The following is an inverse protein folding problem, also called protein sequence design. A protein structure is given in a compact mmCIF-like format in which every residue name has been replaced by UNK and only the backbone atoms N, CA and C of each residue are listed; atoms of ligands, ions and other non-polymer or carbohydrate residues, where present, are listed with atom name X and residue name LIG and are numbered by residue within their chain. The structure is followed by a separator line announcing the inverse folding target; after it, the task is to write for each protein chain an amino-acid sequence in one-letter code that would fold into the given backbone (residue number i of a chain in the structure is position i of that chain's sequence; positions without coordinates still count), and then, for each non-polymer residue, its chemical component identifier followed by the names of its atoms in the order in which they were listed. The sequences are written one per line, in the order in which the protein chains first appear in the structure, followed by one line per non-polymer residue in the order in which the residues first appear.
data_IF_365570835470
#
_entry.id   IF_365570835470
#
_cell.length_a   1.000
_cell.length_b   1.000
_cell.length_c   1.000
_cell.angle_alpha   90.00
_cell.angle_beta   90.00
_cell.angle_gamma   90.00
#
_symmetry.space_group_name_H-M   'P 1'
#
loop_
_entity.id
_entity.type
_entity.pdbx_description
1 polymer ?
2 non-polymer ?
3 water ?
#
# COMPACT_ATOMS: atom_id res chain seq x y z
N UNK A 27 5.74 43.91 3.39
CA UNK A 27 5.64 43.58 4.83
C UNK A 27 6.62 42.44 5.14
N UNK A 28 6.89 42.22 6.42
CA UNK A 28 7.67 41.08 6.89
C UNK A 28 7.00 39.78 6.45
N UNK A 29 5.68 39.71 6.49
CA UNK A 29 4.96 38.48 6.09
C UNK A 29 5.16 38.26 4.59
N UNK A 30 5.12 39.31 3.78
CA UNK A 30 5.30 39.19 2.32
C UNK A 30 6.71 38.67 2.06
N UNK A 31 7.69 39.20 2.76
CA UNK A 31 9.11 38.79 2.54
C UNK A 31 9.27 37.31 2.92
N UNK A 32 8.70 36.90 4.06
CA UNK A 32 8.73 35.49 4.51
C UNK A 32 8.07 34.60 3.47
N UNK A 33 6.95 35.03 2.90
CA UNK A 33 6.20 34.23 1.92
C UNK A 33 7.07 34.07 0.66
N UNK A 34 7.79 35.11 0.24
CA UNK A 34 8.63 35.07 -0.97
C UNK A 34 9.79 34.09 -0.76
N UNK A 35 10.39 34.08 0.41
CA UNK A 35 11.48 33.16 0.80
C UNK A 35 10.93 31.73 0.71
N UNK A 36 9.77 31.51 1.35
CA UNK A 36 9.17 30.16 1.34
C UNK A 36 8.89 29.72 -0.09
N UNK A 37 8.30 30.56 -0.92
CA UNK A 37 7.96 30.21 -2.30
C UNK A 37 9.22 29.83 -3.08
N UNK A 38 10.31 30.56 -2.93
CA UNK A 38 11.60 30.26 -3.63
C UNK A 38 12.06 28.86 -3.22
N UNK A 39 12.04 28.56 -1.94
CA UNK A 39 12.55 27.27 -1.40
C UNK A 39 11.63 26.14 -1.87
N UNK A 40 10.30 26.31 -1.80
CA UNK A 40 9.37 25.20 -2.20
C UNK A 40 9.53 24.97 -3.69
N UNK A 41 9.60 26.04 -4.50
CA UNK A 41 9.77 25.93 -5.96
C UNK A 41 11.09 25.21 -6.28
N UNK A 42 12.20 25.64 -5.66
CA UNK A 42 13.53 25.03 -5.84
C UNK A 42 13.55 23.58 -5.45
N UNK A 43 12.96 23.25 -4.32
CA UNK A 43 12.98 21.88 -3.80
C UNK A 43 12.14 21.00 -4.70
N UNK A 44 10.96 21.47 -5.12
CA UNK A 44 10.08 20.74 -6.07
C UNK A 44 10.83 20.41 -7.35
N UNK A 45 11.53 21.40 -7.90
CA UNK A 45 12.31 21.22 -9.15
C UNK A 45 13.41 20.17 -8.90
N UNK A 46 14.26 20.34 -7.91
CA UNK A 46 15.43 19.47 -7.76
C UNK A 46 15.03 18.07 -7.29
N UNK A 47 14.19 17.94 -6.27
CA UNK A 47 13.71 16.62 -5.85
C UNK A 47 12.87 15.98 -6.94
N UNK A 48 12.13 16.74 -7.72
CA UNK A 48 11.34 16.15 -8.81
C UNK A 48 12.22 15.50 -9.85
N UNK A 49 13.46 16.02 -10.04
CA UNK A 49 14.39 15.44 -11.03
C UNK A 49 15.22 14.28 -10.45
N UNK A 50 15.68 14.35 -9.21
CA UNK A 50 16.69 13.40 -8.70
C UNK A 50 16.17 12.61 -7.52
N UNK A 51 15.05 13.06 -6.93
CA UNK A 51 14.54 12.39 -5.75
C UNK A 51 15.03 13.03 -4.47
N UNK A 52 14.21 12.97 -3.45
CA UNK A 52 14.47 13.53 -2.13
C UNK A 52 15.84 13.10 -1.57
N UNK A 53 16.17 11.82 -1.69
CA UNK A 53 17.38 11.24 -1.04
C UNK A 53 18.62 11.88 -1.65
N UNK A 54 18.54 12.36 -2.90
CA UNK A 54 19.73 12.69 -3.71
C UNK A 54 20.05 14.17 -3.69
N UNK A 55 19.25 15.02 -3.04
CA UNK A 55 19.51 16.48 -3.03
C UNK A 55 19.36 16.99 -1.61
N UNK A 56 20.40 17.62 -1.08
CA UNK A 56 20.37 18.18 0.28
C UNK A 56 19.85 19.62 0.32
N UNK A 57 19.54 20.07 1.52
CA UNK A 57 19.02 21.44 1.78
C UNK A 57 20.08 22.47 1.36
N UNK A 58 21.41 22.28 1.58
CA UNK A 58 22.31 23.30 1.05
C UNK A 58 22.16 23.57 -0.46
N UNK A 59 22.02 22.53 -1.28
CA UNK A 59 21.85 22.69 -2.73
C UNK A 59 20.57 23.47 -3.01
N UNK A 60 19.51 23.11 -2.29
CA UNK A 60 18.20 23.78 -2.49
C UNK A 60 18.32 25.27 -2.15
N UNK A 61 18.96 25.58 -1.04
CA UNK A 61 19.13 27.00 -0.61
C UNK A 61 19.93 27.74 -1.71
N UNK A 62 20.96 27.10 -2.28
CA UNK A 62 21.74 27.74 -3.39
C UNK A 62 20.83 27.97 -4.61
N UNK A 63 20.03 26.98 -4.99
CA UNK A 63 19.08 27.10 -6.12
C UNK A 63 18.08 28.23 -5.89
N UNK A 64 17.59 28.39 -4.66
CA UNK A 64 16.56 29.35 -4.25
C UNK A 64 17.15 30.77 -4.10
N UNK A 65 18.47 30.86 -3.90
CA UNK A 65 19.19 32.12 -3.63
C UNK A 65 18.90 32.58 -2.22
N UNK A 66 18.81 31.66 -1.27
CA UNK A 66 18.36 31.94 0.12
C UNK A 66 19.49 31.48 1.05
N UNK A 67 19.76 32.23 2.11
CA UNK A 67 20.75 31.79 3.12
C UNK A 67 20.24 30.56 3.88
N UNK A 68 21.18 29.81 4.45
CA UNK A 68 20.83 28.64 5.30
C UNK A 68 20.00 29.12 6.50
N UNK A 69 20.37 30.26 7.14
CA UNK A 69 19.65 30.72 8.32
C UNK A 69 18.22 31.09 7.96
N UNK A 70 18.02 31.73 6.81
CA UNK A 70 16.66 32.17 6.43
C UNK A 70 15.84 30.90 6.15
N UNK A 71 16.48 29.95 5.49
CA UNK A 71 15.82 28.64 5.18
C UNK A 71 15.39 27.93 6.47
N UNK A 72 16.29 27.73 7.44
CA UNK A 72 16.01 27.01 8.72
C UNK A 72 15.02 27.81 9.58
N UNK A 73 14.92 29.14 9.38
CA UNK A 73 13.89 29.98 10.02
C UNK A 73 12.50 29.55 9.57
N UNK A 74 12.34 29.15 8.33
CA UNK A 74 11.03 28.80 7.71
C UNK A 74 10.78 27.29 7.84
N UNK A 75 11.81 26.45 7.79
CA UNK A 75 11.67 24.97 7.77
C UNK A 75 12.64 24.38 8.79
N UNK A 76 12.12 23.61 9.76
CA UNK A 76 12.94 23.07 10.87
C UNK A 76 14.03 22.16 10.29
N UNK A 77 13.70 21.44 9.21
CA UNK A 77 14.59 20.42 8.65
C UNK A 77 14.13 20.03 7.26
N UNK A 78 14.87 19.11 6.62
CA UNK A 78 14.63 18.70 5.22
C UNK A 78 13.20 18.16 5.07
N UNK A 79 12.76 17.33 6.03
CA UNK A 79 11.42 16.71 5.93
C UNK A 79 10.34 17.77 5.97
N UNK A 80 10.52 18.84 6.74
CA UNK A 80 9.51 19.91 6.79
C UNK A 80 9.32 20.56 5.43
N UNK A 81 10.42 20.85 4.74
CA UNK A 81 10.38 21.44 3.39
C UNK A 81 9.66 20.46 2.45
N UNK A 82 9.99 19.17 2.53
CA UNK A 82 9.35 18.16 1.67
C UNK A 82 7.83 18.14 1.94
N UNK A 83 7.42 18.22 3.19
CA UNK A 83 5.97 18.21 3.52
C UNK A 83 5.26 19.36 2.78
N UNK A 84 5.88 20.56 2.70
CA UNK A 84 5.26 21.64 1.90
C UNK A 84 5.34 21.39 0.39
N UNK A 85 6.42 20.78 -0.13
CA UNK A 85 6.45 20.40 -1.56
C UNK A 85 5.27 19.46 -1.87
N UNK A 86 5.08 18.46 -1.02
CA UNK A 86 4.00 17.47 -1.26
C UNK A 86 2.65 18.18 -1.33
N UNK A 87 2.43 19.21 -0.50
CA UNK A 87 1.14 19.95 -0.56
C UNK A 87 0.96 20.58 -1.92
N UNK A 88 1.95 21.27 -2.47
CA UNK A 88 1.78 22.02 -3.75
C UNK A 88 1.65 21.02 -4.90
N UNK A 89 2.33 19.88 -4.81
CA UNK A 89 2.21 18.86 -5.87
C UNK A 89 0.80 18.23 -5.80
N UNK A 90 0.36 17.86 -4.62
CA UNK A 90 -1.01 17.26 -4.42
C UNK A 90 -2.06 18.22 -4.94
N UNK A 91 -1.88 19.52 -4.69
CA UNK A 91 -2.88 20.52 -5.19
C UNK A 91 -2.93 20.46 -6.71
N UNK A 92 -1.79 20.38 -7.38
CA UNK A 92 -1.71 20.27 -8.85
C UNK A 92 -2.32 18.94 -9.29
N UNK A 93 -2.03 17.82 -8.60
CA UNK A 93 -2.62 16.52 -9.00
C UNK A 93 -4.16 16.69 -9.00
N UNK A 94 -4.70 17.13 -7.88
CA UNK A 94 -6.17 17.30 -7.70
C UNK A 94 -6.73 18.21 -8.82
N UNK A 95 -6.07 19.34 -9.13
CA UNK A 95 -6.58 20.28 -10.16
C UNK A 95 -6.51 19.62 -11.52
N UNK A 96 -5.42 18.92 -11.83
CA UNK A 96 -5.20 18.34 -13.17
C UNK A 96 -6.22 17.21 -13.35
N UNK A 97 -6.50 16.44 -12.28
CA UNK A 97 -7.53 15.37 -12.35
C UNK A 97 -8.89 16.00 -12.69
N UNK A 98 -9.26 17.04 -11.98
CA UNK A 98 -10.55 17.74 -12.23
C UNK A 98 -10.60 18.25 -13.67
N UNK A 99 -9.54 18.87 -14.16
CA UNK A 99 -9.45 19.46 -15.51
C UNK A 99 -9.67 18.37 -16.55
N UNK A 100 -8.92 17.28 -16.44
CA UNK A 100 -8.98 16.23 -17.48
C UNK A 100 -10.35 15.56 -17.47
N UNK A 101 -10.92 15.30 -16.31
CA UNK A 101 -12.25 14.61 -16.30
C UNK A 101 -13.26 15.59 -16.91
N UNK A 102 -13.19 16.88 -16.55
CA UNK A 102 -14.11 17.93 -17.08
C UNK A 102 -14.01 18.02 -18.60
N UNK A 103 -12.84 17.80 -19.19
CA UNK A 103 -12.60 17.94 -20.63
C UNK A 103 -12.87 16.63 -21.39
N UNK A 104 -13.13 15.51 -20.69
CA UNK A 104 -13.29 14.15 -21.28
C UNK A 104 -14.58 14.04 -22.12
N UNK A 105 -15.59 14.86 -21.82
CA UNK A 105 -16.93 14.78 -22.43
C UNK A 105 -17.77 13.67 -21.81
N UNK A 106 -17.41 13.17 -20.63
CA UNK A 106 -18.20 12.12 -19.94
C UNK A 106 -19.66 12.58 -19.78
N UNK A 107 -20.59 11.80 -20.27
CA UNK A 107 -22.03 12.14 -20.34
C UNK A 107 -22.78 11.50 -19.17
N UNK A 108 -22.18 10.51 -18.50
CA UNK A 108 -22.81 9.74 -17.40
C UNK A 108 -21.78 9.58 -16.28
N UNK A 109 -22.23 9.32 -15.04
CA UNK A 109 -21.30 9.07 -13.94
C UNK A 109 -20.38 7.89 -14.26
N UNK A 110 -20.89 6.83 -14.89
CA UNK A 110 -20.03 5.71 -15.31
C UNK A 110 -18.91 6.19 -16.22
N UNK A 111 -19.20 7.03 -17.19
CA UNK A 111 -18.16 7.55 -18.11
C UNK A 111 -17.19 8.47 -17.37
N UNK A 112 -17.62 9.20 -16.36
CA UNK A 112 -16.71 10.07 -15.58
C UNK A 112 -15.73 9.18 -14.84
N UNK A 113 -16.21 8.10 -14.24
CA UNK A 113 -15.34 7.12 -13.55
C UNK A 113 -14.29 6.60 -14.55
N UNK A 114 -14.70 6.18 -15.75
CA UNK A 114 -13.76 5.70 -16.78
C UNK A 114 -12.74 6.82 -17.12
N UNK A 115 -13.20 8.05 -17.26
CA UNK A 115 -12.33 9.18 -17.61
C UNK A 115 -11.36 9.40 -16.43
N UNK A 116 -11.80 9.23 -15.19
CA UNK A 116 -10.93 9.45 -14.00
C UNK A 116 -9.80 8.41 -14.01
N UNK A 117 -10.07 7.16 -14.37
CA UNK A 117 -9.02 6.12 -14.49
C UNK A 117 -7.95 6.58 -15.47
N UNK A 118 -8.35 6.99 -16.67
CA UNK A 118 -7.38 7.42 -17.70
C UNK A 118 -6.67 8.70 -17.23
N UNK A 119 -7.38 9.61 -16.58
CA UNK A 119 -6.76 10.85 -16.07
C UNK A 119 -5.66 10.48 -15.05
N UNK A 120 -5.93 9.53 -14.15
CA UNK A 120 -4.95 9.14 -13.11
C UNK A 120 -3.69 8.58 -13.76
N UNK A 121 -3.81 7.78 -14.81
CA UNK A 121 -2.56 7.27 -15.46
C UNK A 121 -1.83 8.43 -16.14
N UNK A 122 -2.51 9.43 -16.70
CA UNK A 122 -1.86 10.59 -17.34
C UNK A 122 -1.16 11.42 -16.25
N UNK A 123 -1.87 11.73 -15.18
CA UNK A 123 -1.32 12.66 -14.16
C UNK A 123 -0.17 11.97 -13.41
N UNK A 124 -0.34 10.72 -13.02
CA UNK A 124 0.68 9.99 -12.20
C UNK A 124 1.88 9.66 -13.07
N UNK A 125 1.76 9.78 -14.40
CA UNK A 125 2.91 9.58 -15.31
C UNK A 125 3.76 10.84 -15.45
N UNK A 126 3.29 11.98 -14.97
CA UNK A 126 4.13 13.21 -14.95
C UNK A 126 5.41 12.91 -14.19
N UNK A 127 6.62 13.18 -14.73
CA UNK A 127 7.83 12.77 -14.04
C UNK A 127 7.98 13.28 -12.59
N UNK A 128 7.48 14.48 -12.33
CA UNK A 128 7.60 15.11 -10.99
C UNK A 128 6.64 14.41 -10.04
N UNK A 129 5.42 14.11 -10.52
CA UNK A 129 4.42 13.40 -9.66
C UNK A 129 4.93 12.00 -9.37
N UNK A 130 5.45 11.31 -10.41
CA UNK A 130 6.00 9.97 -10.24
C UNK A 130 7.04 10.00 -9.14
N UNK A 131 8.00 10.90 -9.22
CA UNK A 131 9.11 10.85 -8.25
C UNK A 131 8.66 11.32 -6.84
N UNK A 132 7.93 12.43 -6.79
CA UNK A 132 7.64 13.04 -5.46
C UNK A 132 6.49 12.36 -4.75
N UNK A 133 5.42 12.02 -5.46
CA UNK A 133 4.18 11.45 -4.86
C UNK A 133 4.22 9.94 -4.84
N UNK A 134 4.61 9.30 -5.94
CA UNK A 134 4.53 7.83 -5.97
C UNK A 134 5.72 7.22 -5.24
N UNK A 135 6.94 7.79 -5.40
CA UNK A 135 8.15 7.15 -4.85
C UNK A 135 8.54 7.79 -3.51
N UNK A 136 8.74 9.10 -3.45
CA UNK A 136 9.33 9.73 -2.25
C UNK A 136 8.32 9.87 -1.09
N UNK A 137 7.11 10.35 -1.35
CA UNK A 137 6.22 10.78 -0.25
C UNK A 137 5.92 9.65 0.75
N UNK A 138 5.63 8.41 0.30
CA UNK A 138 5.36 7.33 1.24
C UNK A 138 6.54 7.03 2.17
N UNK A 139 7.75 7.22 1.64
CA UNK A 139 9.02 6.97 2.40
C UNK A 139 9.28 8.10 3.38
N UNK A 140 9.21 9.35 2.93
CA UNK A 140 9.55 10.52 3.77
C UNK A 140 8.48 10.77 4.82
N UNK A 141 7.21 10.81 4.42
CA UNK A 141 6.10 11.16 5.33
C UNK A 141 5.80 9.99 6.25
N UNK A 142 6.16 8.78 5.84
CA UNK A 142 5.76 7.54 6.55
C UNK A 142 4.34 7.16 6.14
N UNK A 143 3.97 5.92 6.45
CA UNK A 143 2.67 5.29 6.10
C UNK A 143 1.48 6.19 6.40
N UNK A 144 1.32 6.54 7.67
CA UNK A 144 0.15 7.26 8.19
C UNK A 144 0.13 8.65 7.56
N UNK A 145 1.31 9.28 7.53
CA UNK A 145 1.47 10.66 7.05
C UNK A 145 1.04 10.80 5.62
N UNK A 146 1.56 9.92 4.74
CA UNK A 146 1.31 10.02 3.30
C UNK A 146 -0.19 9.75 3.11
N UNK A 147 -0.73 8.77 3.81
CA UNK A 147 -2.14 8.38 3.56
C UNK A 147 -3.04 9.52 4.01
N UNK A 148 -2.74 10.20 5.12
CA UNK A 148 -3.57 11.35 5.56
C UNK A 148 -3.59 12.44 4.47
N UNK A 149 -2.42 12.78 3.92
CA UNK A 149 -2.34 13.82 2.86
C UNK A 149 -3.15 13.36 1.64
N UNK A 150 -2.90 12.15 1.14
CA UNK A 150 -3.55 11.65 -0.08
C UNK A 150 -5.07 11.70 0.11
N UNK A 151 -5.53 11.30 1.28
CA UNK A 151 -7.00 11.29 1.59
C UNK A 151 -7.54 12.71 1.57
N UNK A 152 -6.84 13.66 2.13
CA UNK A 152 -7.30 15.07 2.18
C UNK A 152 -7.47 15.61 0.76
N UNK A 153 -6.61 15.25 -0.17
CA UNK A 153 -6.69 15.82 -1.54
C UNK A 153 -7.59 14.99 -2.48
N UNK A 154 -7.80 13.71 -2.23
CA UNK A 154 -8.45 12.81 -3.21
C UNK A 154 -9.86 12.38 -2.79
N UNK A 155 -10.13 12.23 -1.50
CA UNK A 155 -11.33 11.40 -1.13
C UNK A 155 -12.60 12.19 -1.49
N UNK A 156 -12.56 13.52 -1.54
CA UNK A 156 -13.65 14.38 -2.04
C UNK A 156 -14.13 13.99 -3.44
N UNK A 157 -13.25 14.14 -4.44
CA UNK A 157 -13.51 13.76 -5.85
C UNK A 157 -13.97 12.31 -5.88
N UNK A 158 -13.27 11.42 -5.19
CA UNK A 158 -13.50 9.97 -5.31
C UNK A 158 -14.93 9.66 -4.84
N UNK A 159 -15.28 10.16 -3.65
CA UNK A 159 -16.60 9.82 -3.06
C UNK A 159 -17.70 10.50 -3.89
N UNK A 160 -17.46 11.68 -4.48
CA UNK A 160 -18.48 12.35 -5.32
C UNK A 160 -18.75 11.49 -6.57
N UNK A 161 -17.70 11.02 -7.23
CA UNK A 161 -17.81 10.19 -8.45
C UNK A 161 -18.64 8.95 -8.11
N UNK A 162 -18.32 8.30 -6.99
CA UNK A 162 -19.00 7.04 -6.61
C UNK A 162 -20.46 7.37 -6.27
N UNK A 163 -20.66 8.40 -5.46
CA UNK A 163 -22.03 8.78 -5.01
C UNK A 163 -22.90 9.03 -6.25
N UNK A 164 -22.39 9.72 -7.24
CA UNK A 164 -23.20 10.07 -8.45
C UNK A 164 -23.55 8.81 -9.21
N UNK A 165 -22.61 7.87 -9.32
CA UNK A 165 -22.87 6.63 -10.07
C UNK A 165 -23.89 5.79 -9.31
N UNK A 166 -23.81 5.71 -7.98
CA UNK A 166 -24.81 4.95 -7.17
C UNK A 166 -26.18 5.59 -7.40
N UNK A 167 -26.25 6.90 -7.37
CA UNK A 167 -27.54 7.66 -7.50
C UNK A 167 -28.16 7.35 -8.87
N UNK A 168 -27.33 7.24 -9.91
CA UNK A 168 -27.75 6.94 -11.31
C UNK A 168 -28.03 5.44 -11.50
N UNK A 169 -27.88 4.61 -10.46
CA UNK A 169 -28.06 3.15 -10.54
C UNK A 169 -26.98 2.46 -11.33
N UNK A 170 -25.83 3.11 -11.59
CA UNK A 170 -24.76 2.56 -12.46
C UNK A 170 -23.73 1.81 -11.59
N UNK A 171 -23.78 1.95 -10.28
CA UNK A 171 -23.11 1.03 -9.32
C UNK A 171 -24.19 0.51 -8.37
N UNK A 172 -23.99 -0.68 -7.79
CA UNK A 172 -24.86 -1.26 -6.75
C UNK A 172 -25.07 -0.30 -5.58
N UNK A 173 -26.26 -0.32 -4.95
CA UNK A 173 -26.50 0.38 -3.67
C UNK A 173 -25.57 -0.14 -2.59
N UNK A 174 -24.81 0.75 -1.95
CA UNK A 174 -23.75 0.35 -1.01
C UNK A 174 -23.22 1.58 -0.34
N UNK A 175 -22.61 1.47 0.86
CA UNK A 175 -21.93 2.61 1.43
C UNK A 175 -20.72 2.97 0.55
N UNK A 176 -20.41 4.25 0.53
CA UNK A 176 -19.40 4.78 -0.43
C UNK A 176 -17.98 4.38 0.03
N UNK A 177 -17.68 4.53 1.32
CA UNK A 177 -16.28 4.47 1.81
C UNK A 177 -15.63 3.11 1.51
N UNK A 178 -16.24 1.93 1.78
CA UNK A 178 -15.56 0.66 1.55
C UNK A 178 -15.16 0.52 0.09
N UNK A 179 -16.06 0.82 -0.85
CA UNK A 179 -15.74 0.71 -2.28
C UNK A 179 -14.61 1.70 -2.60
N UNK A 180 -14.68 2.91 -2.13
CA UNK A 180 -13.65 3.94 -2.40
C UNK A 180 -12.28 3.38 -1.95
N UNK A 181 -12.18 2.80 -0.76
CA UNK A 181 -10.84 2.38 -0.24
C UNK A 181 -10.29 1.26 -1.11
N UNK A 182 -11.14 0.31 -1.52
CA UNK A 182 -10.71 -0.86 -2.32
C UNK A 182 -10.23 -0.34 -3.69
N UNK A 183 -11.00 0.55 -4.30
CA UNK A 183 -10.62 1.05 -5.63
C UNK A 183 -9.32 1.87 -5.52
N UNK A 184 -9.16 2.71 -4.52
CA UNK A 184 -7.90 3.47 -4.30
C UNK A 184 -6.73 2.47 -4.18
N UNK A 185 -6.91 1.32 -3.54
CA UNK A 185 -5.81 0.32 -3.45
C UNK A 185 -5.41 -0.19 -4.81
N UNK A 186 -6.38 -0.50 -5.68
CA UNK A 186 -6.12 -0.89 -7.06
C UNK A 186 -5.41 0.24 -7.84
N UNK A 187 -5.90 1.48 -7.74
CA UNK A 187 -5.37 2.60 -8.54
C UNK A 187 -3.96 2.97 -8.09
N UNK A 188 -3.68 2.89 -6.79
CA UNK A 188 -2.32 3.22 -6.26
C UNK A 188 -1.34 2.17 -6.77
N UNK A 189 -1.70 0.89 -6.70
CA UNK A 189 -0.79 -0.20 -7.14
C UNK A 189 -0.61 -0.13 -8.64
N UNK A 190 -1.63 0.22 -9.41
CA UNK A 190 -1.47 0.39 -10.85
C UNK A 190 -0.39 1.47 -11.12
N UNK A 191 -0.47 2.62 -10.47
CA UNK A 191 0.48 3.73 -10.69
C UNK A 191 1.89 3.28 -10.28
N UNK A 192 2.04 2.59 -9.17
CA UNK A 192 3.39 2.18 -8.68
C UNK A 192 3.98 1.11 -9.62
N UNK A 193 3.16 0.24 -10.17
CA UNK A 193 3.60 -0.75 -11.19
C UNK A 193 4.20 -0.01 -12.36
N UNK A 194 3.49 0.97 -12.91
CA UNK A 194 3.99 1.76 -14.06
C UNK A 194 5.28 2.48 -13.63
N UNK A 195 5.29 3.08 -12.45
CA UNK A 195 6.39 3.96 -12.02
C UNK A 195 7.72 3.18 -11.97
N UNK A 196 7.70 1.89 -11.63
CA UNK A 196 8.96 1.13 -11.49
C UNK A 196 9.21 0.19 -12.67
N UNK A 197 8.38 0.26 -13.71
CA UNK A 197 8.45 -0.73 -14.80
C UNK A 197 9.70 -0.51 -15.69
N UNK A 198 10.22 -1.61 -16.20
CA UNK A 198 11.31 -1.57 -17.20
C UNK A 198 10.84 -0.88 -18.48
N UNK A 199 9.57 -1.08 -18.86
CA UNK A 199 8.97 -0.49 -20.07
C UNK A 199 7.68 0.22 -19.68
N UNK A 200 7.74 1.49 -19.23
CA UNK A 200 6.58 2.15 -18.64
C UNK A 200 5.42 2.31 -19.64
N UNK A 201 5.73 2.46 -20.92
CA UNK A 201 4.67 2.64 -21.94
C UNK A 201 3.87 1.33 -22.04
N UNK A 202 4.53 0.20 -22.11
CA UNK A 202 3.87 -1.12 -22.09
C UNK A 202 3.12 -1.37 -20.78
N UNK A 203 3.74 -1.08 -19.64
CA UNK A 203 3.09 -1.28 -18.33
C UNK A 203 1.82 -0.45 -18.27
N UNK A 204 1.84 0.78 -18.76
CA UNK A 204 0.67 1.67 -18.70
C UNK A 204 -0.44 1.07 -19.58
N UNK A 205 -0.10 0.53 -20.76
CA UNK A 205 -1.17 -0.08 -21.63
C UNK A 205 -1.81 -1.27 -20.89
N UNK A 206 -0.99 -2.12 -20.29
CA UNK A 206 -1.45 -3.38 -19.66
C UNK A 206 -2.30 -3.01 -18.44
N UNK A 207 -1.82 -2.03 -17.65
CA UNK A 207 -2.47 -1.58 -16.40
C UNK A 207 -3.80 -0.89 -16.73
N UNK A 208 -3.83 -0.06 -17.74
CA UNK A 208 -5.06 0.63 -18.19
C UNK A 208 -6.09 -0.45 -18.53
N UNK A 209 -5.70 -1.52 -19.22
CA UNK A 209 -6.66 -2.60 -19.57
C UNK A 209 -7.21 -3.23 -18.30
N UNK A 210 -6.34 -3.57 -17.35
CA UNK A 210 -6.76 -4.18 -16.09
C UNK A 210 -7.75 -3.26 -15.38
N UNK A 211 -7.42 -1.97 -15.25
CA UNK A 211 -8.26 -1.09 -14.42
C UNK A 211 -9.60 -0.89 -15.09
N UNK A 212 -9.59 -0.72 -16.41
CA UNK A 212 -10.87 -0.44 -17.13
C UNK A 212 -11.73 -1.72 -17.01
N UNK A 213 -11.16 -2.91 -17.09
CA UNK A 213 -11.92 -4.18 -17.01
C UNK A 213 -12.47 -4.39 -15.60
N UNK A 214 -11.69 -4.06 -14.58
CA UNK A 214 -12.14 -4.18 -13.18
C UNK A 214 -13.35 -3.28 -12.95
N UNK A 215 -13.30 -2.04 -13.38
CA UNK A 215 -14.43 -1.13 -13.07
C UNK A 215 -15.60 -1.43 -14.03
N UNK A 216 -15.34 -1.88 -15.24
CA UNK A 216 -16.43 -2.22 -16.21
C UNK A 216 -17.23 -3.42 -15.68
N UNK A 217 -16.63 -4.30 -14.88
CA UNK A 217 -17.31 -5.45 -14.28
C UNK A 217 -18.34 -5.03 -13.24
N UNK A 218 -18.19 -3.82 -12.66
CA UNK A 218 -19.07 -3.31 -11.58
C UNK A 218 -20.03 -2.23 -12.10
N UNK A 219 -19.72 -1.57 -13.21
CA UNK A 219 -20.58 -0.49 -13.76
C UNK A 219 -21.70 -1.11 -14.59
N UNK A 220 -22.90 -0.60 -14.37
CA UNK A 220 -24.11 -0.96 -15.15
C UNK A 220 -24.30 0.19 -16.11
N UNK A 221 -23.74 0.13 -17.31
CA UNK A 221 -23.68 1.25 -18.28
C UNK A 221 -22.23 1.59 -18.62
N UNK B 20 37.08 -32.26 12.25
CA UNK B 20 37.26 -32.20 13.73
C UNK B 20 36.22 -31.24 14.35
N UNK B 21 35.98 -30.04 13.78
CA UNK B 21 35.18 -28.99 14.47
C UNK B 21 33.73 -28.93 13.95
N UNK B 22 33.28 -29.89 13.14
CA UNK B 22 31.90 -29.84 12.57
C UNK B 22 30.84 -30.02 13.67
N UNK B 23 31.04 -30.91 14.62
CA UNK B 23 30.02 -31.07 15.69
C UNK B 23 29.94 -29.76 16.49
N UNK B 24 31.07 -29.17 16.87
CA UNK B 24 31.09 -27.91 17.66
C UNK B 24 30.32 -26.83 16.88
N UNK B 25 30.64 -26.66 15.59
CA UNK B 25 30.03 -25.63 14.73
C UNK B 25 28.52 -25.87 14.64
N UNK B 26 28.06 -27.09 14.37
CA UNK B 26 26.64 -27.43 14.26
C UNK B 26 25.94 -27.24 15.61
N UNK B 27 26.59 -27.66 16.70
CA UNK B 27 26.02 -27.48 18.05
C UNK B 27 25.74 -25.99 18.30
N UNK B 28 26.71 -25.13 18.03
CA UNK B 28 26.56 -23.68 18.33
C UNK B 28 25.49 -23.10 17.39
N UNK B 29 25.44 -23.60 16.16
CA UNK B 29 24.39 -23.17 15.19
C UNK B 29 23.01 -23.56 15.73
N UNK B 30 22.86 -24.78 16.23
CA UNK B 30 21.54 -25.27 16.69
C UNK B 30 21.13 -24.47 17.91
N UNK B 31 22.06 -24.16 18.80
CA UNK B 31 21.74 -23.38 20.03
C UNK B 31 21.29 -21.97 19.60
N UNK B 32 22.02 -21.36 18.69
CA UNK B 32 21.71 -20.01 18.19
C UNK B 32 20.30 -20.04 17.56
N UNK B 33 20.02 -21.07 16.77
CA UNK B 33 18.69 -21.16 16.10
C UNK B 33 17.58 -21.29 17.13
N UNK B 34 17.77 -22.07 18.20
CA UNK B 34 16.77 -22.29 19.24
C UNK B 34 16.53 -20.95 19.98
N UNK B 35 17.59 -20.22 20.29
CA UNK B 35 17.49 -18.88 20.96
C UNK B 35 16.68 -17.94 20.06
N UNK B 36 17.01 -17.90 18.79
CA UNK B 36 16.33 -17.01 17.82
C UNK B 36 14.85 -17.38 17.77
N UNK B 37 14.53 -18.65 17.67
CA UNK B 37 13.12 -19.12 17.59
C UNK B 37 12.36 -18.71 18.87
N UNK B 38 12.97 -18.84 20.04
CA UNK B 38 12.32 -18.47 21.31
C UNK B 38 12.01 -16.97 21.28
N UNK B 39 12.96 -16.13 20.84
CA UNK B 39 12.77 -14.67 20.83
C UNK B 39 11.65 -14.32 19.84
N UNK B 40 11.66 -14.93 18.66
CA UNK B 40 10.60 -14.62 17.64
C UNK B 40 9.26 -15.07 18.19
N UNK B 41 9.15 -16.27 18.77
CA UNK B 41 7.92 -16.80 19.34
C UNK B 41 7.40 -15.86 20.44
N UNK B 42 8.28 -15.45 21.38
CA UNK B 42 7.94 -14.53 22.47
C UNK B 42 7.42 -13.18 21.96
N UNK B 43 8.12 -12.62 21.01
CA UNK B 43 7.82 -11.29 20.43
C UNK B 43 6.48 -11.38 19.68
N UNK B 44 6.30 -12.41 18.89
CA UNK B 44 5.03 -12.61 18.14
C UNK B 44 3.86 -12.64 19.12
N UNK B 45 3.99 -13.39 20.21
CA UNK B 45 2.94 -13.52 21.22
C UNK B 45 2.66 -12.15 21.86
N UNK B 46 3.68 -11.49 22.44
CA UNK B 46 3.42 -10.26 23.22
C UNK B 46 3.02 -9.09 22.30
N UNK B 47 3.74 -8.84 21.21
CA UNK B 47 3.34 -7.79 20.25
C UNK B 47 1.98 -8.12 19.62
N UNK B 48 1.67 -9.37 19.37
CA UNK B 48 0.34 -9.73 18.81
C UNK B 48 -0.77 -9.31 19.75
N UNK B 49 -0.54 -9.37 21.07
CA UNK B 49 -1.60 -9.02 22.07
C UNK B 49 -1.64 -7.52 22.36
N UNK B 50 -0.51 -6.82 22.42
CA UNK B 50 -0.44 -5.44 22.98
C UNK B 50 0.06 -4.46 21.94
N UNK B 51 0.64 -4.93 20.84
CA UNK B 51 1.21 -4.06 19.81
C UNK B 51 2.67 -3.78 20.06
N UNK B 52 3.42 -3.59 18.98
CA UNK B 52 4.87 -3.35 18.98
C UNK B 52 5.23 -2.23 19.96
N UNK B 53 4.50 -1.13 19.95
CA UNK B 53 4.87 0.09 20.71
C UNK B 53 4.81 -0.20 22.20
N UNK B 54 4.04 -1.18 22.64
CA UNK B 54 3.66 -1.35 24.06
C UNK B 54 4.52 -2.43 24.75
N UNK B 55 5.43 -3.10 24.04
CA UNK B 55 6.22 -4.19 24.66
C UNK B 55 7.68 -3.98 24.31
N UNK B 56 8.54 -3.90 25.34
CA UNK B 56 9.98 -3.76 25.14
C UNK B 56 10.68 -5.12 24.95
N UNK B 57 11.86 -5.08 24.37
CA UNK B 57 12.72 -6.26 24.16
C UNK B 57 13.09 -6.88 25.51
N UNK B 58 13.38 -6.13 26.60
CA UNK B 58 13.60 -6.82 27.88
C UNK B 58 12.45 -7.73 28.33
N UNK B 59 11.17 -7.31 28.22
CA UNK B 59 10.02 -8.17 28.56
C UNK B 59 10.04 -9.41 27.64
N UNK B 60 10.31 -9.19 26.36
CA UNK B 60 10.35 -10.29 25.35
C UNK B 60 11.45 -11.29 25.74
N UNK B 61 12.64 -10.82 26.11
CA UNK B 61 13.78 -11.70 26.50
C UNK B 61 13.36 -12.49 27.72
N UNK B 62 12.68 -11.88 28.69
CA UNK B 62 12.14 -12.60 29.88
C UNK B 62 11.13 -13.66 29.46
N UNK B 63 10.16 -13.31 28.60
CA UNK B 63 9.14 -14.26 28.12
C UNK B 63 9.84 -15.45 27.44
N UNK B 64 10.90 -15.20 26.67
CA UNK B 64 11.60 -16.21 25.83
C UNK B 64 12.59 -17.05 26.69
N UNK B 65 12.90 -16.58 27.90
CA UNK B 65 13.84 -17.26 28.82
C UNK B 65 15.26 -17.10 28.39
N UNK B 66 15.64 -15.98 27.76
CA UNK B 66 17.02 -15.79 27.25
C UNK B 66 17.58 -14.51 27.86
N UNK B 67 18.88 -14.41 27.85
CA UNK B 67 19.57 -13.21 28.40
C UNK B 67 19.42 -12.03 27.43
N UNK B 68 19.67 -10.84 27.96
CA UNK B 68 19.88 -9.65 27.12
C UNK B 68 21.03 -9.83 26.16
N UNK B 69 22.14 -10.50 26.57
CA UNK B 69 23.25 -10.70 25.64
C UNK B 69 22.87 -11.62 24.48
N UNK B 70 22.03 -12.58 24.76
CA UNK B 70 21.53 -13.54 23.74
C UNK B 70 20.67 -12.75 22.75
N UNK B 71 19.82 -11.86 23.27
CA UNK B 71 19.03 -10.96 22.39
C UNK B 71 19.94 -10.08 21.52
N UNK B 72 20.92 -9.37 22.11
CA UNK B 72 21.91 -8.52 21.41
C UNK B 72 22.55 -9.31 20.27
N UNK B 73 22.93 -10.56 20.55
CA UNK B 73 23.69 -11.42 19.61
C UNK B 73 22.83 -11.69 18.37
N UNK B 74 21.54 -11.89 18.60
CA UNK B 74 20.60 -12.33 17.55
C UNK B 74 20.08 -11.12 16.74
N UNK B 75 19.80 -9.98 17.40
CA UNK B 75 19.05 -8.85 16.77
C UNK B 75 19.76 -7.52 17.04
N UNK B 76 20.07 -6.77 15.98
CA UNK B 76 20.70 -5.43 16.11
C UNK B 76 19.83 -4.53 17.01
N UNK B 77 18.50 -4.62 16.87
CA UNK B 77 17.59 -3.67 17.56
C UNK B 77 16.17 -4.20 17.47
N UNK B 78 15.24 -3.49 18.11
CA UNK B 78 13.84 -3.96 18.24
C UNK B 78 13.24 -4.17 16.87
N UNK B 79 13.49 -3.27 15.92
CA UNK B 79 12.92 -3.35 14.57
C UNK B 79 13.44 -4.62 13.85
N UNK B 80 14.69 -5.02 14.08
CA UNK B 80 15.23 -6.24 13.44
C UNK B 80 14.43 -7.46 13.92
N UNK B 81 14.09 -7.51 15.20
CA UNK B 81 13.32 -8.62 15.79
C UNK B 81 11.93 -8.62 15.11
N UNK B 82 11.37 -7.44 14.95
CA UNK B 82 10.01 -7.29 14.34
C UNK B 82 10.07 -7.78 12.89
N UNK B 83 11.11 -7.43 12.15
CA UNK B 83 11.23 -7.89 10.73
C UNK B 83 11.17 -9.43 10.64
N UNK B 84 11.85 -10.15 11.53
CA UNK B 84 11.77 -11.62 11.58
C UNK B 84 10.39 -12.14 12.04
N UNK B 85 9.76 -11.48 13.00
CA UNK B 85 8.35 -11.80 13.39
C UNK B 85 7.46 -11.72 12.14
N UNK B 86 7.57 -10.66 11.37
CA UNK B 86 6.70 -10.49 10.18
C UNK B 86 6.93 -11.63 9.19
N UNK B 87 8.17 -12.05 8.99
CA UNK B 87 8.48 -13.17 8.06
C UNK B 87 7.75 -14.42 8.50
N UNK B 88 7.85 -14.79 9.78
CA UNK B 88 7.24 -16.03 10.31
C UNK B 88 5.73 -15.92 10.24
N UNK B 89 5.15 -14.75 10.57
CA UNK B 89 3.69 -14.55 10.50
C UNK B 89 3.25 -14.67 9.05
N UNK B 90 3.93 -14.03 8.12
CA UNK B 90 3.52 -14.07 6.68
C UNK B 90 3.60 -15.51 6.17
N UNK B 91 4.60 -16.30 6.63
CA UNK B 91 4.67 -17.71 6.20
C UNK B 91 3.42 -18.44 6.68
N UNK B 92 2.99 -18.22 7.94
CA UNK B 92 1.81 -18.84 8.54
C UNK B 92 0.55 -18.31 7.81
N UNK B 93 0.48 -17.03 7.49
CA UNK B 93 -0.71 -16.52 6.77
C UNK B 93 -0.86 -17.27 5.44
N UNK B 94 0.20 -17.38 4.69
CA UNK B 94 0.15 -18.00 3.35
C UNK B 94 -0.24 -19.46 3.54
N UNK B 95 0.33 -20.15 4.55
CA UNK B 95 0.02 -21.58 4.76
C UNK B 95 -1.44 -21.75 5.17
N UNK B 96 -1.95 -20.87 6.04
CA UNK B 96 -3.35 -20.94 6.54
C UNK B 96 -4.29 -20.71 5.37
N UNK B 97 -3.96 -19.76 4.51
CA UNK B 97 -4.81 -19.47 3.34
C UNK B 97 -4.82 -20.68 2.40
N UNK B 98 -3.68 -21.28 2.14
CA UNK B 98 -3.61 -22.49 1.29
C UNK B 98 -4.49 -23.58 1.89
N UNK B 99 -4.44 -23.80 3.20
CA UNK B 99 -5.25 -24.83 3.89
C UNK B 99 -6.72 -24.54 3.66
N UNK B 100 -7.15 -23.28 3.84
CA UNK B 100 -8.59 -22.96 3.70
C UNK B 100 -9.06 -23.16 2.26
N UNK B 101 -8.26 -22.77 1.27
CA UNK B 101 -8.65 -22.96 -0.15
C UNK B 101 -8.73 -24.47 -0.40
N UNK B 102 -7.76 -25.23 0.09
CA UNK B 102 -7.64 -26.70 -0.12
C UNK B 102 -8.86 -27.40 0.44
N UNK B 103 -9.41 -26.89 1.56
CA UNK B 103 -10.52 -27.49 2.31
C UNK B 103 -11.86 -26.97 1.82
N UNK B 104 -11.88 -25.99 0.89
CA UNK B 104 -13.09 -25.20 0.55
C UNK B 104 -14.10 -26.01 -0.26
N UNK B 105 -13.66 -27.06 -0.93
CA UNK B 105 -14.50 -27.81 -1.90
C UNK B 105 -14.58 -27.12 -3.25
N UNK B 106 -13.73 -26.13 -3.53
CA UNK B 106 -13.74 -25.41 -4.83
C UNK B 106 -13.65 -26.41 -5.99
N UNK B 107 -14.63 -26.35 -6.89
CA UNK B 107 -14.78 -27.28 -8.02
C UNK B 107 -14.04 -26.77 -9.26
N UNK B 108 -13.78 -25.47 -9.36
CA UNK B 108 -13.27 -24.75 -10.54
C UNK B 108 -12.26 -23.68 -10.08
N UNK B 109 -11.36 -23.23 -10.96
CA UNK B 109 -10.41 -22.17 -10.63
C UNK B 109 -11.13 -20.91 -10.16
N UNK B 110 -12.27 -20.55 -10.78
CA UNK B 110 -13.06 -19.39 -10.31
C UNK B 110 -13.46 -19.59 -8.84
N UNK B 111 -13.97 -20.75 -8.45
CA UNK B 111 -14.37 -21.03 -7.06
C UNK B 111 -13.13 -20.98 -6.14
N UNK B 112 -11.95 -21.38 -6.66
CA UNK B 112 -10.72 -21.33 -5.83
C UNK B 112 -10.42 -19.86 -5.54
N UNK B 113 -10.53 -19.02 -6.56
CA UNK B 113 -10.29 -17.56 -6.39
C UNK B 113 -11.22 -17.01 -5.33
N UNK B 114 -12.52 -17.35 -5.39
CA UNK B 114 -13.48 -16.87 -4.37
C UNK B 114 -13.10 -17.39 -2.98
N UNK B 115 -12.64 -18.65 -2.90
CA UNK B 115 -12.24 -19.25 -1.61
C UNK B 115 -11.00 -18.48 -1.11
N UNK B 116 -10.10 -18.11 -1.99
CA UNK B 116 -8.84 -17.40 -1.57
C UNK B 116 -9.19 -16.01 -0.99
N UNK B 117 -10.15 -15.30 -1.60
CA UNK B 117 -10.55 -13.98 -1.07
C UNK B 117 -11.17 -14.20 0.29
N UNK B 118 -12.09 -15.16 0.44
CA UNK B 118 -12.69 -15.48 1.76
C UNK B 118 -11.61 -15.84 2.77
N UNK B 119 -10.60 -16.56 2.33
CA UNK B 119 -9.52 -17.00 3.24
C UNK B 119 -8.74 -15.76 3.72
N UNK B 120 -8.45 -14.84 2.82
CA UNK B 120 -7.73 -13.59 3.18
C UNK B 120 -8.53 -12.81 4.24
N UNK B 121 -9.85 -12.66 4.05
CA UNK B 121 -10.63 -11.90 5.09
C UNK B 121 -10.63 -12.67 6.42
N UNK B 122 -10.64 -13.99 6.39
CA UNK B 122 -10.65 -14.83 7.63
C UNK B 122 -9.28 -14.71 8.30
N UNK B 123 -8.21 -14.92 7.55
CA UNK B 123 -6.88 -14.99 8.19
C UNK B 123 -6.49 -13.59 8.64
N UNK B 124 -6.69 -12.55 7.80
CA UNK B 124 -6.34 -11.15 8.19
C UNK B 124 -7.19 -10.68 9.39
N UNK B 125 -8.29 -11.35 9.69
CA UNK B 125 -9.19 -11.06 10.81
C UNK B 125 -8.68 -11.64 12.11
N UNK B 126 -7.70 -12.54 12.05
CA UNK B 126 -7.09 -13.10 13.28
C UNK B 126 -6.47 -11.93 14.03
N UNK B 127 -6.80 -11.73 15.33
CA UNK B 127 -6.33 -10.52 16.04
C UNK B 127 -4.79 -10.34 16.02
N UNK B 128 -4.06 -11.45 16.02
CA UNK B 128 -2.57 -11.35 15.98
C UNK B 128 -2.11 -10.86 14.59
N UNK B 129 -2.70 -11.38 13.52
CA UNK B 129 -2.38 -10.93 12.16
C UNK B 129 -2.77 -9.47 11.96
N UNK B 130 -3.96 -9.11 12.44
CA UNK B 130 -4.44 -7.72 12.37
C UNK B 130 -3.40 -6.80 13.02
N UNK B 131 -2.98 -7.12 14.25
CA UNK B 131 -2.08 -6.24 14.99
C UNK B 131 -0.72 -6.18 14.31
N UNK B 132 -0.14 -7.35 13.98
CA UNK B 132 1.28 -7.36 13.51
C UNK B 132 1.45 -6.94 12.06
N UNK B 133 0.60 -7.47 11.18
CA UNK B 133 0.71 -7.27 9.71
C UNK B 133 -0.06 -6.02 9.27
N UNK B 134 -1.27 -5.80 9.79
CA UNK B 134 -2.04 -4.67 9.20
C UNK B 134 -1.81 -3.38 9.97
N UNK B 135 -1.55 -3.40 11.26
CA UNK B 135 -1.40 -2.15 12.06
C UNK B 135 0.08 -1.85 12.25
N UNK B 136 0.86 -2.78 12.82
CA UNK B 136 2.27 -2.47 13.14
C UNK B 136 3.16 -2.46 11.89
N UNK B 137 3.05 -3.43 10.99
CA UNK B 137 4.06 -3.64 9.92
C UNK B 137 4.20 -2.40 9.04
N UNK B 138 3.09 -1.77 8.57
CA UNK B 138 3.23 -0.61 7.70
C UNK B 138 4.01 0.52 8.39
N UNK B 139 3.83 0.68 9.70
CA UNK B 139 4.50 1.72 10.53
C UNK B 139 5.98 1.35 10.75
N UNK B 140 6.26 0.14 11.24
CA UNK B 140 7.63 -0.25 11.68
C UNK B 140 8.51 -0.47 10.46
N UNK B 141 8.04 -1.19 9.44
CA UNK B 141 8.85 -1.53 8.25
C UNK B 141 8.97 -0.29 7.37
N UNK B 142 7.99 0.62 7.46
CA UNK B 142 7.77 1.69 6.47
C UNK B 142 7.04 1.14 5.27
N UNK B 143 6.51 2.02 4.44
CA UNK B 143 5.71 1.66 3.25
C UNK B 143 6.51 0.73 2.31
N UNK B 144 7.80 0.96 2.10
CA UNK B 144 8.60 0.22 1.08
C UNK B 144 8.67 -1.24 1.52
N UNK B 145 9.09 -1.38 2.78
CA UNK B 145 9.28 -2.68 3.47
C UNK B 145 7.99 -3.47 3.47
N UNK B 146 6.86 -2.85 3.85
CA UNK B 146 5.57 -3.55 3.90
C UNK B 146 5.19 -4.09 2.51
N UNK B 147 5.32 -3.25 1.48
CA UNK B 147 4.85 -3.59 0.11
C UNK B 147 5.73 -4.76 -0.37
N UNK B 148 7.04 -4.71 -0.07
CA UNK B 148 7.97 -5.74 -0.58
C UNK B 148 7.63 -7.08 0.08
N UNK B 149 7.35 -7.09 1.38
CA UNK B 149 6.97 -8.34 2.10
C UNK B 149 5.68 -8.88 1.49
N UNK B 150 4.64 -8.06 1.38
CA UNK B 150 3.32 -8.52 0.92
C UNK B 150 3.49 -9.17 -0.46
N UNK B 151 4.22 -8.51 -1.36
CA UNK B 151 4.38 -9.02 -2.74
C UNK B 151 5.21 -10.31 -2.71
N UNK B 152 6.28 -10.38 -1.92
CA UNK B 152 7.12 -11.60 -1.84
C UNK B 152 6.27 -12.80 -1.44
N UNK B 153 5.35 -12.62 -0.51
CA UNK B 153 4.60 -13.79 0.03
C UNK B 153 3.37 -14.13 -0.82
N UNK B 154 2.68 -13.13 -1.37
CA UNK B 154 1.33 -13.30 -1.95
C UNK B 154 1.36 -13.29 -3.49
N UNK B 155 2.38 -12.76 -4.15
CA UNK B 155 2.32 -12.62 -5.62
C UNK B 155 2.26 -13.99 -6.28
N UNK B 156 3.08 -14.95 -5.83
CA UNK B 156 3.06 -16.32 -6.39
C UNK B 156 1.69 -16.97 -6.32
N UNK B 157 1.07 -17.07 -5.14
CA UNK B 157 -0.28 -17.63 -4.97
C UNK B 157 -1.24 -16.92 -5.93
N UNK B 158 -1.22 -15.59 -5.91
CA UNK B 158 -2.19 -14.78 -6.72
C UNK B 158 -1.98 -15.09 -8.21
N UNK B 159 -0.75 -15.04 -8.70
CA UNK B 159 -0.47 -15.32 -10.13
C UNK B 159 -0.90 -16.73 -10.51
N UNK B 160 -0.67 -17.72 -9.65
CA UNK B 160 -1.03 -19.11 -9.99
C UNK B 160 -2.55 -19.26 -10.04
N UNK B 161 -3.29 -18.58 -9.15
CA UNK B 161 -4.77 -18.61 -9.19
C UNK B 161 -5.24 -18.00 -10.50
N UNK B 162 -4.59 -16.95 -10.96
CA UNK B 162 -4.97 -16.26 -12.22
C UNK B 162 -4.64 -17.21 -13.38
N UNK B 163 -3.44 -17.80 -13.37
CA UNK B 163 -3.00 -18.69 -14.48
C UNK B 163 -4.00 -19.85 -14.59
N UNK B 164 -4.45 -20.40 -13.48
CA UNK B 164 -5.35 -21.56 -13.50
C UNK B 164 -6.69 -21.13 -14.09
N UNK B 165 -7.17 -19.95 -13.72
CA UNK B 165 -8.48 -19.48 -14.24
C UNK B 165 -8.35 -19.22 -15.74
N UNK B 166 -7.27 -18.64 -16.21
CA UNK B 166 -7.04 -18.39 -17.66
C UNK B 166 -7.02 -19.74 -18.40
N UNK B 167 -6.31 -20.71 -17.85
CA UNK B 167 -6.18 -22.06 -18.48
C UNK B 167 -7.57 -22.68 -18.64
N UNK B 168 -8.49 -22.47 -17.69
CA UNK B 168 -9.87 -22.99 -17.65
C UNK B 168 -10.85 -22.12 -18.42
N UNK B 169 -10.41 -21.02 -19.04
CA UNK B 169 -11.29 -20.12 -19.80
C UNK B 169 -12.24 -19.34 -18.90
N UNK B 170 -11.94 -19.23 -17.60
CA UNK B 170 -12.80 -18.51 -16.63
C UNK B 170 -12.32 -17.07 -16.46
N UNK B 171 -11.18 -16.75 -17.02
CA UNK B 171 -10.64 -15.39 -17.01
C UNK B 171 -10.03 -15.17 -18.39
N UNK B 172 -10.17 -13.94 -18.88
CA UNK B 172 -9.59 -13.50 -20.18
C UNK B 172 -8.08 -13.73 -20.20
N UNK B 173 -7.56 -14.17 -21.34
CA UNK B 173 -6.11 -14.31 -21.58
C UNK B 173 -5.48 -12.90 -21.52
N UNK B 174 -4.44 -12.75 -20.70
CA UNK B 174 -3.86 -11.42 -20.43
C UNK B 174 -2.56 -11.61 -19.66
N UNK B 175 -1.72 -10.55 -19.59
CA UNK B 175 -0.55 -10.58 -18.75
C UNK B 175 -0.94 -10.78 -17.27
N UNK B 176 -0.36 -11.77 -16.62
CA UNK B 176 -0.76 -12.18 -15.26
C UNK B 176 -0.28 -11.16 -14.23
N UNK B 177 0.97 -10.72 -14.33
CA UNK B 177 1.63 -9.86 -13.30
C UNK B 177 0.83 -8.57 -13.06
N UNK B 178 0.44 -7.76 -14.09
CA UNK B 178 -0.29 -6.51 -13.84
C UNK B 178 -1.59 -6.79 -13.07
N UNK B 179 -2.36 -7.76 -13.50
CA UNK B 179 -3.62 -8.10 -12.81
C UNK B 179 -3.34 -8.50 -11.38
N UNK B 180 -2.37 -9.38 -11.14
CA UNK B 180 -2.04 -9.83 -9.80
C UNK B 180 -1.70 -8.64 -8.91
N UNK B 181 -0.87 -7.73 -9.39
CA UNK B 181 -0.36 -6.61 -8.53
C UNK B 181 -1.54 -5.71 -8.17
N UNK B 182 -2.39 -5.42 -9.15
CA UNK B 182 -3.55 -4.52 -8.93
C UNK B 182 -4.48 -5.19 -7.92
N UNK B 183 -4.79 -6.48 -8.08
CA UNK B 183 -5.68 -7.19 -7.15
C UNK B 183 -5.09 -7.22 -5.76
N UNK B 184 -3.78 -7.47 -5.58
CA UNK B 184 -3.16 -7.47 -4.24
C UNK B 184 -3.31 -6.06 -3.62
N UNK B 185 -3.20 -4.98 -4.40
CA UNK B 185 -3.44 -3.60 -3.90
C UNK B 185 -4.85 -3.45 -3.35
N UNK B 186 -5.84 -3.91 -4.09
CA UNK B 186 -7.24 -3.88 -3.69
C UNK B 186 -7.46 -4.73 -2.43
N UNK B 187 -6.90 -5.93 -2.37
CA UNK B 187 -7.18 -6.86 -1.24
C UNK B 187 -6.46 -6.37 0.02
N UNK B 188 -5.29 -5.78 -0.12
CA UNK B 188 -4.56 -5.25 1.06
C UNK B 188 -5.36 -4.07 1.63
N UNK B 189 -5.87 -3.18 0.80
CA UNK B 189 -6.66 -2.01 1.29
C UNK B 189 -8.00 -2.48 1.88
N UNK B 190 -8.58 -3.50 1.31
CA UNK B 190 -9.80 -4.10 1.90
C UNK B 190 -9.51 -4.58 3.34
N UNK B 191 -8.41 -5.28 3.55
CA UNK B 191 -8.08 -5.78 4.91
C UNK B 191 -7.75 -4.62 5.85
N UNK B 192 -7.02 -3.61 5.38
CA UNK B 192 -6.68 -2.40 6.18
C UNK B 192 -7.96 -1.68 6.61
N UNK B 193 -8.94 -1.59 5.71
CA UNK B 193 -10.24 -0.93 6.03
C UNK B 193 -10.88 -1.65 7.24
N UNK B 194 -10.93 -2.97 7.21
CA UNK B 194 -11.53 -3.74 8.32
C UNK B 194 -10.68 -3.54 9.58
N UNK B 195 -9.36 -3.59 9.44
CA UNK B 195 -8.47 -3.52 10.62
C UNK B 195 -8.65 -2.22 11.41
N UNK B 196 -8.94 -1.12 10.73
CA UNK B 196 -8.97 0.22 11.37
C UNK B 196 -10.41 0.64 11.65
N UNK B 197 -11.40 -0.18 11.33
CA UNK B 197 -12.80 0.13 11.66
C UNK B 197 -13.07 0.01 13.15
N UNK B 198 -13.92 0.87 13.67
CA UNK B 198 -14.36 0.83 15.07
C UNK B 198 -15.49 -0.20 15.17
N UNK B 199 -16.17 -0.54 14.05
CA UNK B 199 -17.15 -1.66 13.99
C UNK B 199 -16.67 -2.66 12.93
N UNK B 200 -15.73 -3.54 13.28
CA UNK B 200 -15.13 -4.38 12.26
C UNK B 200 -16.04 -5.48 11.73
N UNK B 201 -17.10 -5.88 12.44
CA UNK B 201 -18.06 -6.89 11.90
C UNK B 201 -18.81 -6.25 10.73
N UNK B 202 -19.26 -5.01 10.87
CA UNK B 202 -19.96 -4.33 9.77
C UNK B 202 -18.97 -4.05 8.64
N UNK B 203 -17.77 -3.57 8.99
CA UNK B 203 -16.77 -3.26 7.92
C UNK B 203 -16.46 -4.53 7.13
N UNK B 204 -16.30 -5.67 7.80
CA UNK B 204 -15.96 -6.92 7.11
C UNK B 204 -17.09 -7.34 6.16
N UNK B 205 -18.35 -7.18 6.59
CA UNK B 205 -19.49 -7.50 5.67
C UNK B 205 -19.43 -6.59 4.45
N UNK B 206 -19.29 -5.29 4.65
CA UNK B 206 -19.37 -4.31 3.56
C UNK B 206 -18.21 -4.60 2.60
N UNK B 207 -17.03 -4.89 3.16
CA UNK B 207 -15.82 -5.07 2.33
C UNK B 207 -15.91 -6.40 1.54
N UNK B 208 -16.35 -7.48 2.19
CA UNK B 208 -16.67 -8.74 1.52
C UNK B 208 -17.64 -8.49 0.36
N UNK B 209 -18.69 -7.69 0.59
CA UNK B 209 -19.69 -7.39 -0.46
C UNK B 209 -19.04 -6.67 -1.65
N UNK B 210 -18.15 -5.74 -1.39
CA UNK B 210 -17.43 -5.05 -2.48
C UNK B 210 -16.59 -6.06 -3.25
N UNK B 211 -15.83 -6.86 -2.52
CA UNK B 211 -14.87 -7.78 -3.19
C UNK B 211 -15.68 -8.81 -4.00
N UNK B 212 -16.86 -9.23 -3.53
CA UNK B 212 -17.74 -10.19 -4.28
C UNK B 212 -18.08 -9.56 -5.63
N UNK B 213 -18.44 -8.28 -5.66
CA UNK B 213 -18.87 -7.60 -6.90
C UNK B 213 -17.67 -7.40 -7.82
N UNK B 214 -16.52 -7.07 -7.26
CA UNK B 214 -15.28 -6.90 -8.05
C UNK B 214 -14.87 -8.23 -8.69
N UNK B 215 -14.85 -9.29 -7.93
CA UNK B 215 -14.33 -10.61 -8.40
C UNK B 215 -15.36 -11.19 -9.38
N UNK B 216 -16.64 -11.10 -9.06
CA UNK B 216 -17.73 -11.68 -9.91
C UNK B 216 -17.82 -10.87 -11.20
N UNK B 217 -17.41 -9.61 -11.21
CA UNK B 217 -17.35 -8.79 -12.43
C UNK B 217 -16.27 -9.22 -13.39
N UNK B 218 -15.25 -9.88 -12.89
CA UNK B 218 -14.06 -10.23 -13.67
C UNK B 218 -14.16 -11.68 -14.12
N UNK B 219 -14.62 -12.56 -13.26
CA UNK B 219 -14.64 -14.02 -13.57
C UNK B 219 -15.81 -14.37 -14.48
N UNK B 220 -15.47 -15.20 -15.46
CA UNK B 220 -16.42 -15.87 -16.37
C UNK B 220 -16.65 -17.25 -15.78
N UNK B 221 -17.45 -17.33 -14.71
CA UNK B 221 -17.72 -18.55 -13.91
C UNK B 221 -17.58 -18.33 -12.41
X LIG C 1 -7.25 8.17 -6.23
X LIG C 1 -7.03 7.78 -8.58
X LIG C 1 -8.29 8.22 -8.85
X LIG C 1 -9.09 8.63 -7.78
X LIG C 1 -8.53 8.59 -6.50
X LIG C 1 -4.58 7.34 -4.06
X LIG C 1 -4.08 7.01 -1.86
X LIG C 1 -6.51 7.68 -7.33
X LIG C 1 -5.85 8.35 -2.51
X LIG C 1 -5.44 7.55 -5.08
X LIG C 1 -4.83 7.55 -2.81
X LIG C 1 -5.02 7.24 -6.74
X LIG C 1 -6.66 8.10 -5.03
X LIG D 1 -5.94 12.18 -6.54
X LIG D 1 -7.35 14.15 -6.59
X LIG D 1 -8.21 13.46 -7.42
X LIG D 1 -7.94 12.16 -7.85
X LIG D 1 -6.76 11.52 -7.40
X LIG D 1 -3.03 12.15 -4.54
X LIG D 1 -2.79 9.92 -5.13
X LIG D 1 -6.24 13.47 -6.11
X LIG D 1 -1.37 10.85 -3.66
X LIG D 1 -4.14 12.44 -5.25
X LIG D 1 -2.40 11.00 -4.47
X LIG D 1 -4.98 13.96 -5.06
X LIG D 1 -4.79 11.60 -6.05
#
# INVERSE_FOLDING_TARGET
MGSSHHHHHHSSGLVPRGSHMEIKRRTQEERSAATREALITGARKLWGLRGYAEVGTPEIATEAGVTRGAMYHQFADKAALFRDVVEVVEQDVMARMATLVAASGAATPADAIRAAVDAWLEVSGDPEVRQLILLDAPVVLGWAGFRDVAQRYSLGMTEQLITEAIRAGQLARQPVRPLAQVLIGALDEAAMFIATADDPKRARRETRQVLRRLIDGMLNG
MGSSHHHHHHSSGLVPRGSHMEIKRRTQEERSAATREALITGARKLWGLRGYAEVGTPEIATEAGVTRGAMYHQFADKAALFRDVVEVVEQDVMARMATLVAASGAATPADAIRAAVDAWLEVSGDPEVRQLILLDAPVVLGWAGFRDVAQRYSLGMTEQLITEAIRAGQLARQPVRPLAQVLIGALDEAAMFIATADDPKRARRETRQVLRRLIDGMLNG
GO2 C4 C5 C6 C7 C8 N1 N2 C3 N3 C1 C2 S1 N4
GO2 C4 C5 C6 C7 C8 N1 N2 C3 N3 C1 C2 S1 N4
#
